data_IF_071998625027
#
_entry.id   IF_071998625027
#
_cell.length_a   1.000
_cell.length_b   1.000
_cell.length_c   1.000
_cell.angle_alpha   90.00
_cell.angle_beta   90.00
_cell.angle_gamma   90.00
#
_symmetry.space_group_name_H-M   'P 1'
#
loop_
_entity.id
_entity.type
_entity.pdbx_description
1 polymer ?
#
# COMPACT_ATOMS: atom_id res chain seq x y z
N UNK A 1 -18.38 -18.72 8.40
CA UNK A 1 -17.21 -17.67 8.29
C UNK A 1 -16.55 -18.06 7.12
N UNK A 2 -15.91 -17.07 5.85
CA UNK A 2 -15.56 -17.14 4.53
C UNK A 2 -14.14 -16.11 4.85
N UNK A 3 -13.81 -16.20 3.47
CA UNK A 3 -12.59 -15.07 3.19
C UNK A 3 -12.63 -15.15 1.96
N UNK A 4 -12.42 -13.60 1.36
CA UNK A 4 -12.79 -12.86 0.28
C UNK A 4 -11.43 -12.23 0.12
N UNK A 5 -10.79 -12.26 -0.93
CA UNK A 5 -9.12 -11.70 -1.39
C UNK A 5 -9.36 -10.54 -2.52
N UNK A 6 -8.90 -8.98 -2.47
CA UNK A 6 -8.87 -8.58 -3.64
C UNK A 6 -7.38 -8.24 -4.03
N UNK A 7 -7.44 -8.46 -5.06
CA UNK A 7 -5.54 -7.96 -5.72
C UNK A 7 -6.04 -6.59 -6.34
N UNK A 8 -4.62 -5.83 -6.16
CA UNK A 8 -4.63 -4.46 -7.05
C UNK A 8 -2.78 -4.27 -6.81
N UNK A 9 -2.63 -3.68 -8.13
CA UNK A 9 -1.32 -3.39 -8.45
C UNK A 9 -0.96 -2.32 -8.38
N UNK A 10 0.40 -1.89 -8.14
CA UNK A 10 0.83 -0.65 -8.37
C UNK A 10 2.57 -0.22 -8.19
N UNK A 11 2.81 0.92 -9.19
CA UNK A 11 4.47 0.89 -9.14
C UNK A 11 4.73 1.98 -8.08
N UNK A 12 6.12 1.54 -7.36
CA UNK A 12 7.05 2.76 -6.57
C UNK A 12 8.09 2.29 -5.87
N UNK A 13 8.70 3.30 -6.06
CA UNK A 13 10.14 3.30 -5.56
C UNK A 13 10.55 3.45 -3.96
N UNK A 14 11.89 2.54 -4.08
CA UNK A 14 12.04 2.73 -2.23
C UNK A 14 13.58 2.55 -2.30
N UNK A 15 14.11 2.55 -0.89
CA UNK A 15 15.30 1.68 -0.92
C UNK A 15 15.23 1.41 0.70
N UNK A 16 16.42 -0.05 0.85
CA UNK A 16 16.65 -0.18 2.25
C UNK A 16 17.64 0.31 2.80
N UNK A 17 17.55 1.33 3.96
CA UNK A 17 18.68 2.72 4.18
C UNK A 17 20.00 1.44 4.69
N UNK A 18 19.87 0.54 5.90
CA UNK A 18 21.24 0.12 6.32
C UNK A 18 21.36 -1.19 5.42
N UNK A 19 20.49 -1.90 4.04
CA UNK A 19 20.90 -3.31 3.78
C UNK A 19 22.53 -3.04 3.32
N UNK A 20 22.68 -4.75 3.05
CA UNK A 20 24.24 -4.85 3.04
C UNK A 20 24.23 -5.27 1.19
N UNK A 21 22.96 -5.36 0.83
CA UNK A 21 23.47 -5.49 -0.66
C UNK A 21 22.36 -4.57 -1.63
N UNK A 22 22.17 -5.37 -2.39
CA UNK A 22 21.43 -4.61 -4.10
C UNK A 22 20.20 -3.53 -3.27
N UNK A 23 19.26 -3.77 -1.93
CA UNK A 23 18.25 -2.82 -1.85
C UNK A 23 18.57 -2.24 -1.00
N UNK A 24 19.98 -1.41 -0.77
CA UNK A 24 20.43 -0.23 -0.43
C UNK A 24 20.36 0.79 -1.30
N UNK A 25 20.13 0.39 -2.83
CA UNK A 25 20.14 1.23 -3.98
C UNK A 25 18.60 1.51 -4.09
N UNK A 26 18.78 3.11 -5.04
CA UNK A 26 17.58 3.61 -5.22
C UNK A 26 16.89 2.49 -6.56
N UNK A 27 15.65 1.89 -6.41
CA UNK A 27 14.90 1.05 -7.13
C UNK A 27 13.27 1.18 -7.39
N UNK A 28 12.74 0.63 -8.06
CA UNK A 28 11.27 0.07 -7.93
C UNK A 28 11.18 -1.47 -8.03
N UNK A 29 9.60 -1.55 -7.47
CA UNK A 29 8.78 -2.67 -8.34
C UNK A 29 7.81 -2.50 -8.11
N UNK A 30 7.09 -3.45 -9.58
CA UNK A 30 5.39 -3.23 -9.54
C UNK A 30 5.44 -4.40 -8.48
N UNK A 31 4.48 -3.55 -6.97
CA UNK A 31 3.82 -4.51 -5.86
C UNK A 31 2.47 -4.55 -6.06
N UNK A 32 2.12 -5.74 -5.48
CA UNK A 32 0.98 -6.58 -5.48
C UNK A 32 0.45 -6.38 -4.20
N UNK A 33 -0.51 -5.72 -4.46
CA UNK A 33 -1.97 -5.49 -2.48
C UNK A 33 -2.52 -6.37 -2.79
N UNK A 34 -2.52 -7.61 -2.06
CA UNK A 34 -3.64 -8.56 -1.94
C UNK A 34 -4.56 -8.16 -0.20
N UNK A 35 -5.74 -7.72 -0.16
CA UNK A 35 -6.51 -7.45 0.81
C UNK A 35 -7.39 -8.80 0.94
N UNK A 36 -7.32 -9.64 2.12
CA UNK A 36 -7.70 -10.82 2.47
C UNK A 36 -8.62 -10.15 3.48
N UNK A 37 -10.43 -10.37 3.41
CA UNK A 37 -11.42 -10.11 4.35
C UNK A 37 -11.72 -11.15 5.08
N UNK A 38 -12.38 -11.29 6.23
CA UNK A 38 -12.84 -12.48 6.94
C UNK A 38 -14.48 -12.29 7.87
N UNK A 39 -14.87 -13.01 7.31
CA UNK A 39 -16.52 -12.64 8.01
C UNK A 39 -17.30 -13.76 7.60
N UNK A 40 -18.58 -13.21 8.15
CA UNK A 40 -19.97 -13.86 7.29
C UNK A 40 -21.08 -13.22 6.22
N UNK A 41 -21.25 -13.76 5.38
CA UNK A 41 -22.06 -13.12 4.23
C UNK A 41 -23.38 -12.47 4.65
N UNK A 42 -23.67 -11.16 4.08
CA UNK A 42 -24.52 -10.24 4.14
C UNK A 42 -26.12 -10.80 3.77
N UNK A 43 -26.62 -10.95 5.00
CA UNK A 43 -28.28 -11.43 4.74
C UNK A 43 -28.97 -10.31 4.90
N UNK A 44 -29.07 -9.84 3.60
CA UNK A 44 -29.88 -8.27 3.51
C UNK A 44 -30.41 -8.79 2.00
N UNK A 45 -31.60 -8.94 1.39
CA UNK A 45 -32.07 -9.24 0.66
C UNK A 45 -33.24 -8.39 -0.22
N UNK A 46 -33.31 -7.81 -1.34
CA UNK A 46 -33.09 -6.33 -2.21
C UNK A 46 -32.02 -5.96 -2.40
N UNK A 47 -30.65 -5.72 -1.18
CA UNK A 47 -29.65 -5.07 -0.99
C UNK A 47 -28.91 -5.24 -2.18
N UNK A 48 -27.84 -4.43 -2.69
CA UNK A 48 -26.90 -4.77 -3.88
C UNK A 48 -25.71 -5.94 -3.02
N UNK A 49 -25.42 -5.44 -1.73
CA UNK A 49 -24.25 -6.62 -0.91
C UNK A 49 -25.23 -7.90 -1.06
N UNK A 50 -26.47 -7.82 -0.80
CA UNK A 50 -27.01 -9.09 -0.35
C UNK A 50 -25.83 -10.62 -1.20
N UNK A 51 -25.28 -11.28 -0.17
CA UNK A 51 -25.24 -12.79 -0.53
C UNK A 51 -23.26 -12.61 -0.27
N UNK A 52 -22.83 -11.30 -0.25
CA UNK A 52 -21.89 -10.45 0.05
C UNK A 52 -21.13 -10.56 0.92
N UNK A 53 -19.62 -10.83 0.93
CA UNK A 53 -19.47 -10.41 2.65
C UNK A 53 -18.91 -9.13 2.50
N UNK A 54 -18.47 -8.32 1.27
CA UNK A 54 -17.93 -6.90 1.21
C UNK A 54 -17.90 -6.73 -0.47
N UNK A 55 -18.63 -6.18 -0.88
CA UNK A 55 -18.58 -5.77 -2.54
C UNK A 55 -16.81 -5.50 -2.90
N UNK A 56 -16.45 -6.47 -4.23
CA UNK A 56 -15.07 -5.89 -4.44
C UNK A 56 -14.96 -4.57 -5.30
N UNK A 57 -15.83 -3.90 -5.77
CA UNK A 57 -15.89 -2.34 -6.27
C UNK A 57 -15.50 -1.52 -4.93
N UNK A 58 -16.19 -1.75 -3.38
CA UNK A 58 -15.70 -1.31 -2.85
C UNK A 58 -14.60 -1.71 -1.88
N UNK A 59 -14.14 -2.71 -1.81
CA UNK A 59 -13.19 -3.11 -1.24
C UNK A 59 -12.30 -1.95 -2.55
N UNK A 60 -12.15 -2.37 -3.46
CA UNK A 60 -11.49 -1.81 -4.34
C UNK A 60 -11.31 -0.17 -4.31
N UNK A 61 -12.44 1.06 -4.09
CA UNK A 61 -12.56 1.96 -3.89
C UNK A 61 -11.49 2.50 -2.49
N UNK A 62 -11.87 1.90 -1.38
CA UNK A 62 -11.27 2.07 -0.18
C UNK A 62 -9.70 1.75 -0.61
N UNK A 63 -9.51 0.81 -1.14
CA UNK A 63 -7.53 0.57 -1.06
C UNK A 63 -7.25 1.61 -2.02
N UNK A 64 -7.81 1.89 -3.20
CA UNK A 64 -7.08 2.89 -4.29
C UNK A 64 -7.18 4.33 -4.00
N UNK A 65 -8.36 4.52 -3.22
CA UNK A 65 -8.20 6.14 -2.93
C UNK A 65 -7.16 6.12 -1.31
N UNK A 66 -6.87 4.65 -0.69
CA UNK A 66 -6.07 5.36 0.73
C UNK A 66 -4.82 4.70 0.68
N UNK A 67 -4.13 3.94 -0.13
CA UNK A 67 -3.12 3.20 -0.64
C UNK A 67 -2.75 3.44 -2.53
N UNK A 68 -2.97 3.05 -3.26
CA UNK A 68 -2.94 2.87 -4.62
C UNK A 68 -2.76 4.17 -4.90
N UNK A 69 -3.57 5.10 -4.99
CA UNK A 69 -3.25 6.41 -5.35
C UNK A 69 -2.16 7.71 -4.95
N UNK A 70 -2.09 6.69 -3.52
CA UNK A 70 -1.11 7.81 -2.93
C UNK A 70 0.27 7.33 -3.16
N UNK A 71 0.41 5.56 -3.21
CA UNK A 71 1.75 5.40 -3.32
C UNK A 71 2.41 5.28 -5.08
N UNK A 72 1.19 4.65 -5.77
CA UNK A 72 1.67 4.45 -6.91
C UNK A 72 2.50 5.37 -7.43
N UNK A 73 3.68 5.14 -8.46
CA UNK A 73 4.54 6.10 -9.01
C UNK A 73 5.19 7.42 -8.01
N UNK A 74 5.02 6.94 -6.24
CA UNK A 74 5.52 7.70 -5.50
C UNK A 74 7.21 6.91 -5.16
N UNK A 75 8.30 7.52 -4.50
CA UNK A 75 9.12 7.08 -3.75
C UNK A 75 8.74 6.63 -2.36
N UNK A 76 9.14 5.83 -1.61
CA UNK A 76 8.33 5.48 -0.14
C UNK A 76 9.96 5.61 0.30
N UNK A 77 9.72 6.51 1.23
CA UNK A 77 11.34 6.74 1.70
C UNK A 77 10.81 7.02 3.53
N UNK A 78 11.87 6.12 4.09
CA UNK A 78 11.77 6.61 5.55
C UNK A 78 11.90 7.75 6.01
N UNK A 79 11.24 8.42 7.12
CA UNK A 79 11.61 9.77 7.77
C UNK A 79 12.87 10.11 8.18
N UNK A 80 13.52 9.06 8.66
CA UNK A 80 15.03 8.92 9.18
C UNK A 80 16.09 8.86 7.87
N UNK A 81 15.74 8.54 6.78
CA UNK A 81 16.95 8.48 5.41
C UNK A 81 17.18 10.13 5.16
N UNK A 82 17.83 10.30 6.14
CA UNK A 82 18.00 11.82 5.69
C UNK A 82 18.61 12.20 4.13
N UNK A 83 19.36 11.68 3.58
CA UNK A 83 20.12 11.87 2.34
C UNK A 83 18.91 11.95 1.03
N UNK A 84 18.35 10.54 1.20
CA UNK A 84 17.10 10.54 0.28
C UNK A 84 16.38 11.25 0.42
N UNK A 85 15.91 12.13 1.52
CA UNK A 85 15.01 12.82 1.67
C UNK A 85 15.38 14.49 1.01
N UNK A 86 16.17 14.15 1.75
CA UNK A 86 16.74 15.85 1.14
C UNK A 86 17.23 15.98 -0.55
N UNK A 87 17.50 14.78 -0.86
CA UNK A 87 17.82 15.02 -2.70
C UNK A 87 16.11 14.91 -3.46
N UNK A 88 14.89 14.03 -2.68
CA UNK A 88 13.56 13.86 -3.20
C UNK A 88 13.55 15.86 -3.10
N UNK A 89 13.70 16.28 -1.63
CA UNK A 89 12.66 17.70 -1.33
C UNK A 89 13.16 18.54 -2.38
N UNK A 90 14.65 18.25 -3.26
CA UNK A 90 14.99 19.16 -4.08
C UNK A 90 14.51 19.19 -5.47
N UNK A 91 13.76 18.06 -5.37
CA UNK A 91 13.08 17.93 -6.91
C UNK A 91 11.79 18.36 -7.10
N UNK A 92 11.76 19.92 -7.79
CA UNK A 92 10.00 20.59 -7.54
C UNK A 92 8.47 19.48 -8.07
N UNK A 93 7.58 19.46 -7.43
CA UNK A 93 6.67 18.65 -7.65
C UNK A 93 6.98 16.95 -7.27
N UNK A 94 8.12 16.29 -6.89
CA UNK A 94 8.31 15.25 -6.95
C UNK A 94 7.14 14.03 -5.61
N UNK A 95 6.65 13.45 -6.64
CA UNK A 95 5.83 12.45 -5.85
C UNK A 95 6.36 11.89 -4.64
N UNK A 96 6.71 12.22 -3.26
CA UNK A 96 7.02 11.88 -2.28
C UNK A 96 6.39 11.15 -1.23
N UNK A 97 6.77 10.16 -0.70
CA UNK A 97 6.29 9.03 0.52
C UNK A 97 6.26 8.95 1.87
N UNK A 98 6.75 9.85 2.85
CA UNK A 98 7.33 9.83 4.09
C UNK A 98 6.94 8.74 5.17
N UNK A 99 7.27 7.88 5.22
CA UNK A 99 7.02 6.57 6.25
C UNK A 99 7.26 6.65 7.37
N UNK A 100 6.94 6.15 8.75
CA UNK A 100 7.71 6.42 9.76
C UNK A 100 8.18 5.11 10.15
N UNK A 101 8.97 4.14 8.80
CA UNK A 101 9.38 3.24 9.41
C UNK A 101 9.94 2.82 8.17
N UNK A 102 11.20 1.97 8.20
CA UNK A 102 12.08 1.54 6.73
C UNK A 102 10.74 0.78 5.89
N UNK A 103 10.77 1.11 4.39
CA UNK A 103 10.04 0.42 3.48
C UNK A 103 10.14 -1.20 3.16
N UNK A 104 10.23 -1.99 3.91
CA UNK A 104 10.57 -3.29 3.41
C UNK A 104 9.21 -3.60 3.37
N UNK A 105 9.20 -5.00 2.88
CA UNK A 105 7.54 -5.28 2.46
C UNK A 105 6.64 -5.55 3.58
N UNK A 106 7.32 -6.10 4.85
CA UNK A 106 6.62 -6.38 6.07
C UNK A 106 6.22 -5.14 6.79
N UNK A 107 6.58 -3.97 6.65
CA UNK A 107 6.91 -2.84 7.08
C UNK A 107 5.27 -1.80 6.75
N UNK A 108 5.26 -2.50 5.04
CA UNK A 108 4.54 -1.65 4.04
C UNK A 108 3.28 -2.82 4.31
N UNK A 109 3.52 -3.90 4.01
CA UNK A 109 2.06 -4.41 4.41
C UNK A 109 1.31 -3.81 5.91
N UNK A 110 2.27 -3.57 6.81
CA UNK A 110 1.70 -3.59 8.25
C UNK A 110 1.50 -2.19 7.99
N UNK A 111 1.57 -1.61 7.58
CA UNK A 111 0.83 0.32 6.88
C UNK A 111 0.17 0.28 6.41
N UNK A 112 -0.51 -0.66 5.62
CA UNK A 112 -1.61 -1.16 4.89
C UNK A 112 -2.69 -1.92 6.27
N UNK A 113 -2.46 -2.42 6.21
CA UNK A 113 -3.18 -3.02 7.18
C UNK A 113 -4.00 -2.13 8.38
N UNK A 114 -3.08 -1.47 8.86
CA UNK A 114 -3.16 -0.17 9.98
C UNK A 114 -4.14 1.19 9.22
N UNK A 115 -3.76 1.11 7.91
CA UNK A 115 -4.93 2.32 7.24
C UNK A 115 -6.08 1.88 6.86
N UNK A 116 -6.42 0.93 6.02
CA UNK A 116 -7.75 -0.32 6.14
C UNK A 116 -8.35 -0.56 6.77
N UNK A 117 -7.45 -1.04 8.01
CA UNK A 117 -8.26 -1.92 9.05
C UNK A 117 -9.38 -1.43 10.24
#
# INVERSE_FOLDING_TARGET
MISVTRRLEFDAGHRIPDHRSQCRNLHGHRYVLEITLTGDVVQAPGESDNGMLMDFSEIKHIAKTHIVDVWDHAFLVYEGDAAVRGFLDSLPGHKTVVLDRIPTAENLAQIVFDTLA
#
